data_IF_840277773613
#
_entry.id   IF_840277773613
#
_cell.length_a   1.000
_cell.length_b   1.000
_cell.length_c   1.000
_cell.angle_alpha   90.00
_cell.angle_beta   90.00
_cell.angle_gamma   90.00
#
_symmetry.space_group_name_H-M   'P 1'
#
loop_
_entity.id
_entity.type
_entity.pdbx_description
1 polymer ?
#
# COMPACT_ATOMS: atom_id res chain seq x y z
N UNK A 1 -27.91 -1.68 -1.02
CA UNK A 1 -26.66 -2.40 -0.93
C UNK A 1 -25.53 -1.10 -1.45
N UNK A 2 -24.10 -1.22 -0.01
CA UNK A 2 -22.98 0.16 0.01
C UNK A 2 -21.81 -1.10 -0.51
N UNK A 3 -20.87 -0.13 -1.54
CA UNK A 3 -19.50 -0.70 -1.47
C UNK A 3 -18.65 0.69 -1.05
N UNK A 4 -17.90 0.00 -0.04
CA UNK A 4 -16.87 0.98 0.53
C UNK A 4 -15.22 0.60 -0.29
N UNK A 5 -15.17 1.46 -1.57
CA UNK A 5 -14.02 1.26 -2.28
C UNK A 5 -12.78 1.88 -1.66
N UNK A 6 -11.61 1.58 -1.14
CA UNK A 6 -10.24 2.35 -0.82
C UNK A 6 -9.00 1.43 -1.40
N UNK A 7 -8.09 2.38 -1.96
CA UNK A 7 -6.97 2.00 -2.29
C UNK A 7 -6.31 2.87 -3.19
N UNK A 8 -4.94 2.36 -3.52
CA UNK A 8 -4.38 3.22 -4.15
C UNK A 8 -3.99 2.52 -5.65
N UNK A 9 -4.58 1.51 -5.84
CA UNK A 9 -4.38 1.07 -7.00
C UNK A 9 -5.65 1.35 -8.60
N UNK A 10 -5.60 2.77 -8.79
CA UNK A 10 -6.35 3.41 -9.56
C UNK A 10 -7.31 2.27 -10.64
N UNK A 11 -6.28 1.76 -11.46
CA UNK A 11 -6.22 0.56 -12.54
C UNK A 11 -7.61 -0.46 -12.13
N UNK A 12 -7.17 -0.82 -10.81
CA UNK A 12 -8.46 -1.89 -10.39
C UNK A 12 -9.30 -1.55 -10.04
N UNK A 13 -9.26 -0.16 -9.08
CA UNK A 13 -10.97 0.36 -8.89
C UNK A 13 -11.22 0.76 -10.04
N UNK A 14 -10.86 1.39 -11.59
CA UNK A 14 -11.48 1.80 -12.40
C UNK A 14 -11.97 0.71 -12.89
N UNK A 15 -11.48 -0.88 -12.74
CA UNK A 15 -11.82 -1.92 -13.50
C UNK A 15 -13.29 -2.46 -12.89
N UNK A 16 -12.99 -2.52 -11.12
CA UNK A 16 -14.18 -2.81 -10.05
C UNK A 16 -15.51 -1.69 -10.75
N UNK A 17 -15.35 -0.88 -10.58
CA UNK A 17 -16.16 0.27 -11.07
C UNK A 17 -16.69 0.08 -12.80
N UNK A 18 -15.97 0.15 -13.39
CA UNK A 18 -16.42 -0.49 -14.94
C UNK A 18 -17.21 -2.27 -14.81
N UNK A 19 -16.54 -3.31 -14.38
CA UNK A 19 -17.53 -3.93 -13.62
C UNK A 19 -19.30 -4.10 -13.27
N UNK A 20 -19.05 -3.25 -12.43
CA UNK A 20 -20.62 -3.27 -12.03
C UNK A 20 -21.10 -2.06 -12.94
N UNK A 21 -20.84 -1.05 -13.73
CA UNK A 21 -21.29 -0.56 -14.29
C UNK A 21 -22.00 -1.22 -15.24
N UNK A 22 -21.28 -2.04 -15.72
CA UNK A 22 -21.88 -3.08 -17.31
C UNK A 22 -23.23 -4.02 -16.17
N UNK A 23 -23.73 -4.07 -15.65
CA UNK A 23 -24.88 -4.54 -15.21
C UNK A 23 -26.23 -3.28 -14.91
N UNK A 24 -25.88 -2.00 -15.43
CA UNK A 24 -27.08 -1.11 -15.13
C UNK A 24 -27.31 -0.27 -16.49
N UNK A 25 -28.28 0.30 -16.77
CA UNK A 25 -28.38 0.98 -17.93
C UNK A 25 -27.51 2.28 -17.87
N UNK A 26 -27.40 3.14 -19.01
CA UNK A 26 -26.56 4.41 -18.54
C UNK A 26 -27.21 5.29 -18.18
N UNK A 27 -28.50 5.51 -18.72
CA UNK A 27 -29.77 6.57 -17.62
C UNK A 27 -29.70 6.08 -15.83
N UNK A 28 -29.24 4.81 -15.58
CA UNK A 28 -29.69 4.30 -14.10
C UNK A 28 -28.34 4.47 -13.23
N UNK A 29 -27.10 5.53 -13.87
CA UNK A 29 -26.26 5.52 -13.03
C UNK A 29 -25.70 6.98 -13.39
N UNK A 30 -25.27 7.51 -11.83
CA UNK A 30 -25.08 8.76 -11.11
C UNK A 30 -23.75 8.73 -10.97
N UNK A 31 -23.21 10.12 -11.47
CA UNK A 31 -21.08 9.88 -10.83
C UNK A 31 -21.25 11.19 -10.29
N UNK A 32 -20.52 11.33 -9.25
CA UNK A 32 -20.31 12.75 -8.61
C UNK A 32 -18.75 12.63 -8.09
N UNK A 33 -18.16 13.51 -8.97
CA UNK A 33 -16.66 14.19 -8.32
C UNK A 33 -17.00 15.00 -7.28
N UNK A 34 -16.54 15.01 -6.13
CA UNK A 34 -16.45 16.44 -4.57
C UNK A 34 -17.48 17.02 -4.53
N UNK A 35 -18.80 16.33 -4.54
CA UNK A 35 -20.11 16.41 -3.95
C UNK A 35 -20.49 16.40 -2.77
N UNK A 36 -21.49 17.58 -2.26
CA UNK A 36 -21.53 16.82 -0.70
C UNK A 36 -22.56 16.22 -0.38
N UNK A 37 -22.21 16.15 0.71
CA UNK A 37 -23.17 14.88 1.21
C UNK A 37 -24.75 14.98 0.78
N UNK A 38 -25.11 16.00 1.06
CA UNK A 38 -26.62 16.20 0.46
C UNK A 38 -26.96 16.03 -0.86
N UNK A 39 -26.18 16.24 -1.64
CA UNK A 39 -26.20 15.92 -3.29
C UNK A 39 -26.84 14.86 -3.54
N UNK A 40 -25.78 13.69 -2.36
CA UNK A 40 -26.12 12.09 -2.95
C UNK A 40 -26.93 11.75 -2.29
N UNK A 41 -27.39 12.29 -0.97
CA UNK A 41 -28.70 12.55 -0.54
C UNK A 41 -30.38 12.31 -1.28
N UNK A 42 -30.22 13.52 -1.62
CA UNK A 42 -31.08 13.59 -2.63
C UNK A 42 -31.33 12.68 -3.95
N UNK A 43 -30.19 12.18 -4.38
CA UNK A 43 -30.46 11.25 -5.59
C UNK A 43 -30.65 9.92 -4.83
N UNK A 44 -30.39 9.77 -3.74
CA UNK A 44 -31.17 8.33 -3.00
C UNK A 44 -32.32 8.60 -3.08
N UNK A 45 -33.04 9.45 -2.68
CA UNK A 45 -34.09 9.64 -2.29
C UNK A 45 -35.09 9.80 -3.64
N UNK A 46 -34.58 10.25 -4.53
CA UNK A 46 -35.21 10.50 -6.39
C UNK A 46 -35.55 9.29 -6.71
N UNK A 47 -35.99 7.73 -5.98
CA UNK A 47 -36.21 6.75 -6.87
C UNK A 47 -37.82 7.14 -6.84
N UNK A 48 -37.91 7.10 -8.67
CA UNK A 48 -39.41 6.94 -9.19
C UNK A 48 -39.89 5.13 -8.41
N UNK A 49 -41.12 5.55 -8.15
CA UNK A 49 -42.10 4.40 -8.43
C UNK A 49 -42.04 3.42 -9.19
N UNK A 50 -41.33 3.38 -10.37
CA UNK A 50 -41.14 2.97 -11.96
C UNK A 50 -39.64 2.89 -12.05
N UNK A 51 -39.04 2.81 -11.32
CA UNK A 51 -37.31 3.02 -11.83
C UNK A 51 -36.90 1.68 -11.63
N UNK A 52 -35.86 1.74 -12.35
CA UNK A 52 -34.98 0.80 -12.94
C UNK A 52 -33.84 1.08 -11.62
N UNK A 53 -33.07 -0.25 -11.19
CA UNK A 53 -32.33 -0.39 -9.96
C UNK A 53 -30.47 0.96 -10.43
N UNK A 54 -30.84 1.41 -9.05
CA UNK A 54 -30.07 3.07 -10.16
C UNK A 54 -28.26 2.33 -9.47
N UNK A 55 -27.05 2.54 -9.81
CA UNK A 55 -25.99 3.23 -9.64
C UNK A 55 -25.71 4.48 -9.06
N UNK A 56 -25.00 4.65 -8.16
CA UNK A 56 -24.77 5.95 -7.65
C UNK A 56 -23.17 5.71 -7.10
N UNK A 57 -22.26 6.38 -8.08
CA UNK A 57 -20.86 6.23 -7.41
C UNK A 57 -20.26 7.86 -6.92
N UNK A 58 -20.09 7.35 -5.41
CA UNK A 58 -19.31 8.71 -4.98
C UNK A 58 -17.81 9.08 -5.47
N UNK A 59 -16.86 10.01 -5.47
CA UNK A 59 -15.47 9.87 -4.99
C UNK A 59 -15.00 11.11 -4.25
N UNK A 60 -14.47 10.70 -3.23
CA UNK A 60 -14.97 11.47 -2.18
C UNK A 60 -12.98 11.32 -1.67
N UNK A 61 -12.37 12.88 -1.53
CA UNK A 61 -11.06 13.07 -1.28
C UNK A 61 -10.76 13.89 -0.43
N UNK A 62 -12.30 14.87 0.39
CA UNK A 62 -11.59 14.79 1.75
C UNK A 62 -12.73 14.53 2.57
N UNK A 63 -12.50 14.59 4.04
CA UNK A 63 -13.51 14.16 5.18
C UNK A 63 -15.27 14.55 5.59
N UNK A 64 -14.60 16.25 4.64
CA UNK A 64 -16.17 16.47 4.84
C UNK A 64 -16.94 16.20 3.66
N UNK A 65 -16.75 15.73 2.86
CA UNK A 65 -17.26 15.48 1.59
C UNK A 65 -17.97 13.55 1.89
N UNK A 66 -17.48 12.93 2.92
CA UNK A 66 -18.17 11.66 3.32
C UNK A 66 -19.21 12.02 4.38
N UNK A 67 -19.27 12.97 4.93
CA UNK A 67 -20.14 13.44 6.45
C UNK A 67 -22.07 12.96 6.06
N UNK A 68 -22.17 12.01 6.17
CA UNK A 68 -23.51 11.20 6.24
C UNK A 68 -24.57 11.45 7.03
N UNK A 69 -25.51 11.90 7.42
CA UNK A 69 -26.40 11.33 8.23
C UNK A 69 -26.62 9.75 8.33
N UNK A 70 -26.77 9.67 9.76
CA UNK A 70 -26.71 7.94 9.99
C UNK A 70 -27.77 7.29 9.48
N UNK A 71 -28.93 7.79 9.99
CA UNK A 71 -30.31 7.26 9.43
C UNK A 71 -30.56 7.49 7.58
N UNK A 72 -29.45 8.48 7.10
CA UNK A 72 -29.76 8.25 5.40
C UNK A 72 -28.82 6.96 5.23
N UNK A 73 -27.09 6.54 5.69
CA UNK A 73 -26.81 5.12 5.25
C UNK A 73 -27.32 4.13 5.92
N UNK A 74 -28.26 3.75 7.13
CA UNK A 74 -28.79 2.93 7.21
C UNK A 74 -30.01 2.49 6.31
N UNK A 75 -31.13 4.01 6.24
CA UNK A 75 -31.84 3.67 4.87
C UNK A 75 -31.16 2.99 3.33
N UNK A 76 -30.62 3.84 3.09
CA UNK A 76 -29.34 3.15 1.95
C UNK A 76 -28.72 1.84 1.67
N UNK A 77 -28.55 1.03 3.05
CA UNK A 77 -27.97 -0.53 3.61
C UNK A 77 -29.67 -1.19 2.96
N UNK A 78 -30.25 -0.87 3.34
CA UNK A 78 -31.34 -1.58 3.39
C UNK A 78 -32.60 -1.41 1.97
N UNK A 79 -31.73 -0.51 0.86
CA UNK A 79 -32.32 -0.52 -0.19
C UNK A 79 -31.94 -1.37 -1.29
N UNK A 80 -32.83 -2.07 -1.99
CA UNK A 80 -32.39 -3.18 -2.67
C UNK A 80 -32.25 -2.56 -4.40
N UNK A 81 -32.90 -1.03 -4.70
CA UNK A 81 -32.94 -0.41 -5.50
C UNK A 81 -32.23 0.22 -5.43
N UNK A 82 -31.11 1.00 -4.96
CA UNK A 82 -29.71 1.12 -4.95
C UNK A 82 -28.85 1.01 -4.50
N UNK A 83 -27.92 1.09 -5.38
CA UNK A 83 -26.49 0.44 -5.46
C UNK A 83 -25.74 1.36 -5.46
N UNK A 84 -24.98 1.66 -4.14
CA UNK A 84 -23.66 3.19 -3.86
C UNK A 84 -22.50 2.26 -3.55
N UNK A 85 -21.60 2.87 -4.82
CA UNK A 85 -20.32 2.60 -4.15
C UNK A 85 -19.54 4.12 -3.68
N UNK A 86 -19.25 4.09 -2.98
CA UNK A 86 -18.20 5.02 -2.30
C UNK A 86 -16.40 4.67 -2.38
N UNK A 87 -15.89 5.79 -3.56
CA UNK A 87 -14.73 5.64 -3.50
C UNK A 87 -13.96 6.35 -2.38
N UNK A 88 -13.69 5.85 -1.55
CA UNK A 88 -12.63 7.12 -0.86
C UNK A 88 -10.82 7.14 -1.15
N UNK A 89 -10.40 8.33 -1.09
CA UNK A 89 -9.03 8.51 -1.16
C UNK A 89 -8.67 8.44 -0.71
N UNK A 90 -7.14 8.33 -0.51
CA UNK A 90 -5.74 7.80 0.54
C UNK A 90 -6.10 9.16 1.55
N UNK A 91 -6.20 10.38 1.03
CA UNK A 91 -6.05 11.30 2.31
C UNK A 91 -7.16 11.98 2.91
N UNK A 92 -8.24 11.11 2.95
CA UNK A 92 -9.44 11.09 3.63
C UNK A 92 -8.84 10.07 4.87
N UNK A 93 -9.27 10.71 6.13
CA UNK A 93 -9.11 10.20 7.46
C UNK A 93 -9.91 9.27 7.74
N UNK A 94 -9.81 8.12 7.83
CA UNK A 94 -10.54 7.21 8.51
C UNK A 94 -11.16 6.83 9.83
N UNK A 95 -10.65 7.78 10.49
CA UNK A 95 -10.85 8.14 11.65
C UNK A 95 -12.21 8.68 12.22
N UNK A 96 -12.60 9.75 11.08
CA UNK A 96 -14.21 9.96 11.43
C UNK A 96 -15.51 9.23 11.33
N UNK A 97 -16.22 9.78 12.11
CA UNK A 97 -17.27 8.83 12.44
C UNK A 97 -18.20 8.37 10.74
N UNK A 98 -18.72 9.32 10.37
CA UNK A 98 -18.86 9.18 8.79
C UNK A 98 -18.56 7.68 7.94
N UNK A 99 -17.06 7.66 8.16
CA UNK A 99 -16.66 6.74 7.46
C UNK A 99 -16.75 5.10 8.47
N UNK A 100 -16.46 5.46 9.60
CA UNK A 100 -16.37 4.55 10.29
C UNK A 100 -18.68 3.71 10.62
N UNK A 101 -19.27 4.72 9.88
CA UNK A 101 -20.64 4.23 9.80
C UNK A 101 -20.99 3.53 8.27
N UNK A 102 -20.05 4.18 7.32
CA UNK A 102 -19.90 3.73 5.93
C UNK A 102 -19.54 2.37 6.29
N UNK A 103 -18.37 2.30 6.70
CA UNK A 103 -17.81 0.89 6.91
C UNK A 103 -18.63 0.31 7.83
N UNK A 104 -19.19 0.29 8.48
CA UNK A 104 -20.28 -0.61 9.45
C UNK A 104 -21.21 -1.26 8.41
N UNK A 105 -21.90 -0.55 7.41
CA UNK A 105 -23.07 -0.66 6.66
C UNK A 105 -22.75 -1.44 4.95
N UNK A 106 -21.37 -1.23 4.93
CA UNK A 106 -20.74 -1.48 3.66
C UNK A 106 -20.05 -2.57 3.61
N UNK A 107 -19.76 -3.17 2.36
CA UNK A 107 -18.82 -4.13 1.73
C UNK A 107 -17.74 -3.43 1.26
N UNK A 108 -16.42 -3.47 2.12
CA UNK A 108 -15.27 -3.13 2.26
C UNK A 108 -14.68 -4.08 0.64
N UNK A 109 -13.95 -3.05 -0.03
CA UNK A 109 -13.29 -3.33 -1.48
C UNK A 109 -12.03 -2.69 -1.27
N UNK A 110 -10.80 -3.40 -0.94
CA UNK A 110 -9.37 -2.76 -0.71
C UNK A 110 -8.70 -2.91 -2.21
N UNK A 111 -8.62 -1.84 -3.28
CA UNK A 111 -7.51 -2.31 -4.03
C UNK A 111 -5.86 -1.44 -3.91
N UNK A 112 -5.10 -1.96 -2.79
CA UNK A 112 -4.32 -1.47 -3.01
C UNK A 112 -2.89 -2.28 -3.78
N UNK A 113 -2.19 -1.57 -4.55
CA UNK A 113 -1.27 -2.46 -5.16
C UNK A 113 -0.39 -3.01 -4.18
N UNK A 114 -0.73 -4.32 -4.94
CA UNK A 114 0.23 -5.44 -4.20
C UNK A 114 1.63 -4.61 -4.16
N UNK A 115 1.75 -4.48 -2.39
CA UNK A 115 2.89 -3.84 -1.61
C UNK A 115 3.79 -4.93 -2.03
N UNK A 116 4.95 -4.87 -2.93
CA UNK A 116 6.19 -5.04 -3.31
C UNK A 116 7.23 -5.19 -1.97
N UNK A 117 6.65 -4.14 -1.06
CA UNK A 117 6.74 -4.26 0.31
C UNK A 117 7.38 -5.16 1.05
N UNK A 118 8.90 -5.28 0.71
CA UNK A 118 9.03 -6.49 1.66
C UNK A 118 10.95 -6.30 2.22
N UNK A 119 11.19 -6.06 3.47
CA UNK A 119 12.57 -6.16 3.79
C UNK A 119 13.54 -6.68 2.98
N UNK A 120 13.22 -7.76 2.09
CA UNK A 120 13.78 -8.51 1.41
C UNK A 120 14.34 -7.60 -0.08
N UNK A 121 13.19 -6.83 -0.21
CA UNK A 121 13.29 -5.86 -1.82
C UNK A 121 13.93 -4.89 -1.47
N UNK A 122 14.19 -4.55 0.14
CA UNK A 122 14.58 -3.34 0.51
C UNK A 122 16.52 -3.78 -0.02
N UNK A 123 16.66 -4.81 0.94
CA UNK A 123 18.37 -5.68 0.55
C UNK A 123 18.84 -5.83 -0.92
N UNK A 124 17.33 -6.37 -1.49
CA UNK A 124 17.92 -6.53 -3.18
C UNK A 124 17.99 -5.38 -4.35
N UNK A 125 17.08 -4.14 -3.17
CA UNK A 125 17.51 -2.91 -4.25
C UNK A 125 18.44 -2.29 -4.12
N UNK A 126 19.52 -2.64 -3.05
CA UNK A 126 20.17 -1.74 -2.56
C UNK A 126 21.86 -2.49 -2.85
N UNK A 127 21.97 -3.84 -2.81
CA UNK A 127 22.65 -4.82 -2.93
C UNK A 127 23.28 -5.51 -4.11
N UNK A 128 22.16 -5.90 -4.94
CA UNK A 128 21.85 -6.96 -5.66
C UNK A 128 21.80 -5.67 -6.95
N UNK A 129 20.75 -4.98 -7.14
CA UNK A 129 19.98 -4.33 -8.06
C UNK A 129 21.14 -2.48 -7.75
N UNK A 130 21.80 -2.36 -6.99
CA UNK A 130 21.84 -1.14 -6.94
C UNK A 130 21.49 0.10 -6.91
N UNK A 131 20.11 -0.01 -6.91
CA UNK A 131 19.30 1.19 -6.87
C UNK A 131 18.96 1.53 -5.48
N UNK A 132 19.24 2.55 -5.54
CA UNK A 132 19.24 2.96 -3.84
C UNK A 132 17.82 3.88 -3.69
N UNK A 133 17.73 3.88 -4.75
CA UNK A 133 16.77 5.62 -4.75
C UNK A 133 15.31 4.66 -4.84
N UNK A 134 15.21 3.21 -5.61
CA UNK A 134 14.00 2.30 -4.94
C UNK A 134 14.07 2.06 -3.79
N UNK A 135 15.24 1.08 -3.38
CA UNK A 135 15.50 1.35 -1.43
C UNK A 135 14.85 2.04 -0.44
N UNK A 136 14.95 3.59 -1.29
CA UNK A 136 14.78 4.64 -0.63
C UNK A 136 13.24 4.62 -0.34
N UNK A 137 12.15 4.46 -1.61
CA UNK A 137 11.14 4.56 -1.71
C UNK A 137 10.33 3.45 -1.25
N UNK A 138 11.53 2.25 -1.01
CA UNK A 138 10.86 1.13 -0.37
C UNK A 138 10.86 1.49 1.17
N UNK A 139 12.00 1.65 1.90
CA UNK A 139 12.47 1.77 2.98
C UNK A 139 10.97 3.12 4.16
N UNK A 140 10.72 4.25 2.79
CA UNK A 140 9.74 4.91 3.23
C UNK A 140 8.28 4.41 2.98
N UNK A 141 7.93 3.40 2.75
CA UNK A 141 6.69 2.69 2.59
C UNK A 141 6.48 1.83 4.32
N UNK A 142 7.69 1.75 4.58
CA UNK A 142 7.71 0.84 5.94
C UNK A 142 6.55 1.36 7.03
N UNK A 143 5.67 0.76 7.46
CA UNK A 143 4.76 1.45 8.30
C UNK A 143 4.87 1.39 9.51
N UNK A 144 5.36 0.35 10.70
CA UNK A 144 6.24 -0.53 11.96
C UNK A 144 7.20 0.19 11.78
N UNK A 145 8.13 0.75 12.06
CA UNK A 145 9.95 1.19 11.83
C UNK A 145 10.05 0.30 13.03
N UNK A 146 9.86 0.22 14.26
CA UNK A 146 9.77 -0.73 14.92
C UNK A 146 9.92 -2.08 15.13
N UNK A 147 9.11 -2.72 14.54
CA UNK A 147 8.87 -3.81 14.54
C UNK A 147 9.53 -4.74 13.51
N UNK A 148 9.16 -3.46 12.66
CA UNK A 148 9.66 -4.10 11.25
C UNK A 148 11.55 -4.04 10.91
N UNK A 149 12.13 -3.09 12.40
CA UNK A 149 13.71 -2.76 12.11
C UNK A 149 14.43 -3.93 12.36
N UNK A 150 14.37 -4.56 13.04
CA UNK A 150 15.13 -5.61 13.32
C UNK A 150 15.27 -6.84 12.03
N UNK A 151 13.91 -6.98 11.40
CA UNK A 151 13.85 -8.00 10.00
C UNK A 151 14.82 -7.01 9.25
N UNK A 152 14.52 -5.92 9.05
CA UNK A 152 15.09 -5.25 7.70
C UNK A 152 16.71 -5.04 7.72
N UNK A 153 17.34 -4.85 9.14
CA UNK A 153 18.76 -4.72 9.44
C UNK A 153 19.01 -7.02 9.33
N UNK A 154 18.42 -7.96 9.88
CA UNK A 154 18.43 -8.88 9.20
C UNK A 154 18.43 -8.95 7.69
N UNK A 155 17.76 -8.83 7.25
CA UNK A 155 17.34 -8.62 5.67
C UNK A 155 18.76 -8.05 4.78
N UNK A 156 19.42 -6.93 5.54
CA UNK A 156 20.18 -6.10 4.92
C UNK A 156 22.03 -7.12 4.95
N UNK A 157 22.20 -7.96 6.48
CA UNK A 157 23.17 -8.51 6.37
C UNK A 157 22.77 -9.53 5.85
N UNK A 158 21.72 -10.34 5.25
CA UNK A 158 20.99 -11.53 4.57
C UNK A 158 21.84 -11.20 2.93
N UNK A 159 21.43 -10.31 2.67
CA UNK A 159 21.80 -9.41 1.64
C UNK A 159 23.21 -9.59 1.09
N UNK A 160 24.05 -8.60 1.97
CA UNK A 160 25.52 -9.06 2.35
C UNK A 160 26.40 -9.73 2.15
N UNK A 161 26.07 -10.91 2.98
CA UNK A 161 25.91 -12.15 3.07
C UNK A 161 25.91 -12.79 1.95
N UNK A 162 24.84 -13.23 1.07
CA UNK A 162 24.43 -13.53 -0.28
C UNK A 162 25.41 -13.10 -1.17
N UNK A 163 25.45 -11.75 -1.61
CA UNK A 163 26.15 -11.76 -2.36
C UNK A 163 27.93 -11.86 -2.07
N UNK A 164 28.27 -11.19 -1.00
CA UNK A 164 29.76 -12.27 -0.66
C UNK A 164 29.92 -13.56 -0.85
N UNK A 165 29.31 -14.76 -0.01
CA UNK A 165 28.83 -16.10 -0.82
C UNK A 165 29.05 -16.12 -2.38
N UNK A 166 28.36 -15.39 -2.67
CA UNK A 166 28.39 -15.59 -4.25
C UNK A 166 30.09 -15.54 -5.14
N UNK A 167 30.99 -14.66 -4.46
CA UNK A 167 31.90 -13.98 -5.09
C UNK A 167 32.68 -15.15 -4.55
N UNK A 168 32.50 -15.27 -3.35
CA UNK A 168 34.11 -16.49 -2.44
C UNK A 168 33.55 -17.86 -2.98
N UNK A 169 32.41 -17.84 -3.82
CA UNK A 169 31.43 -19.54 -3.72
C UNK A 169 31.94 -20.72 -2.34
N UNK A 170 31.71 -20.12 -1.46
CA UNK A 170 31.89 -21.02 -0.57
C UNK A 170 30.59 -21.47 -0.41
N UNK A 171 30.11 -22.60 1.23
CA UNK A 171 29.62 -23.14 1.26
C UNK A 171 28.21 -22.49 1.98
N UNK A 172 28.23 -21.43 2.08
CA UNK A 172 26.72 -20.53 2.29
C UNK A 172 26.02 -20.73 1.29
N UNK A 173 26.71 -20.26 -0.10
CA UNK A 173 26.72 -20.29 -1.40
C UNK A 173 25.70 -21.42 -2.18
N UNK A 174 26.55 -22.67 -1.79
CA UNK A 174 25.91 -23.98 -2.17
C UNK A 174 24.52 -23.92 -1.75
N UNK A 175 24.38 -23.91 -0.18
CA UNK A 175 23.30 -23.96 0.46
C UNK A 175 22.22 -22.79 0.05
N UNK A 176 21.95 -21.87 -0.63
CA UNK A 176 21.19 -20.63 -1.22
C UNK A 176 20.29 -21.56 -1.91
N UNK A 177 18.87 -21.26 -2.06
CA UNK A 177 17.83 -21.25 -3.08
C UNK A 177 17.97 -21.09 -4.13
N UNK A 178 17.88 -21.66 -5.40
CA UNK A 178 17.86 -21.68 -6.24
C UNK A 178 17.50 -20.06 -6.90
N UNK A 179 16.54 -19.59 -6.58
CA UNK A 179 16.27 -18.73 -6.86
C UNK A 179 16.65 -17.08 -6.52
N UNK A 180 17.54 -17.59 -5.25
CA UNK A 180 18.50 -16.25 -5.05
C UNK A 180 19.69 -16.23 -5.69
N UNK A 181 20.57 -17.59 -5.97
CA UNK A 181 21.51 -17.57 -6.52
C UNK A 181 21.13 -16.86 -8.20
N UNK A 182 19.98 -17.16 -8.66
CA UNK A 182 19.57 -16.33 -10.53
C UNK A 182 19.52 -15.34 -10.03
N UNK A 183 19.09 -14.52 -8.47
CA UNK A 183 19.29 -12.87 -8.72
C UNK A 183 20.54 -12.38 -8.55
N UNK A 184 21.47 -13.09 -7.96
CA UNK A 184 22.49 -12.78 -7.43
C UNK A 184 23.15 -12.90 -9.07
N UNK A 185 23.12 -13.33 -9.68
CA UNK A 185 23.77 -14.11 -11.00
C UNK A 185 24.71 -13.00 -11.62
N UNK A 186 23.68 -11.91 -11.78
CA UNK A 186 24.40 -10.62 -12.22
C UNK A 186 25.09 -9.73 -11.47
N UNK A 187 24.63 -9.57 -10.18
CA UNK A 187 25.39 -8.94 -9.34
C UNK A 187 27.00 -8.75 -9.31
N UNK A 188 27.36 -7.38 -9.78
CA UNK A 188 28.75 -7.24 -9.33
C UNK A 188 29.30 -6.92 -7.99
N UNK A 189 30.31 -7.47 -7.53
CA UNK A 189 30.63 -7.66 -5.93
C UNK A 189 31.65 -7.03 -6.30
N UNK A 190 32.42 -5.85 -5.48
CA UNK A 190 33.33 -5.25 -4.71
C UNK A 190 33.79 -5.62 -3.08
N UNK A 191 35.06 -6.69 -3.28
CA UNK A 191 34.68 -7.28 -1.76
C UNK A 191 35.17 -7.12 -0.82
N UNK A 192 35.88 -5.44 -0.68
CA UNK A 192 36.34 -4.75 0.03
C UNK A 192 35.47 -3.98 0.09
N UNK A 193 34.55 -3.12 -0.41
CA UNK A 193 33.30 -2.39 -0.09
C UNK A 193 32.36 -3.14 0.82
N UNK A 194 31.81 -4.47 0.22
CA UNK A 194 30.72 -4.97 0.87
C UNK A 194 31.64 -5.46 2.16
N UNK A 195 33.15 -6.17 2.47
CA UNK A 195 33.54 -6.13 4.10
C UNK A 195 33.56 -4.75 5.00
N UNK A 196 33.62 -3.26 4.19
CA UNK A 196 33.39 -2.19 4.91
C UNK A 196 31.69 -1.97 5.04
N UNK A 197 31.04 -2.17 4.37
CA UNK A 197 29.44 -2.14 4.43
C UNK A 197 29.27 -3.15 5.65
N UNK A 198 29.55 -4.21 5.48
CA UNK A 198 29.77 -5.37 6.91
C UNK A 198 29.78 -4.67 8.02
N UNK A 199 30.66 -4.19 8.52
CA UNK A 199 31.09 -3.14 9.45
C UNK A 199 30.78 -2.13 9.57
N UNK A 200 30.19 -1.72 8.97
CA UNK A 200 29.35 -0.33 9.39
C UNK A 200 27.99 -0.89 9.66
N UNK A 201 27.43 -1.79 8.77
CA UNK A 201 26.25 -2.60 9.09
C UNK A 201 26.34 -2.92 10.62
N UNK A 202 26.92 -3.56 11.45
CA UNK A 202 27.35 -3.73 12.70
C UNK A 202 27.40 -2.98 13.61
N UNK A 203 28.27 -1.87 13.48
CA UNK A 203 28.41 -0.45 14.11
C UNK A 203 26.59 0.40 14.38
N UNK A 204 26.08 0.33 12.87
CA UNK A 204 24.91 0.73 13.55
C UNK A 204 23.97 -0.23 13.96
N UNK A 205 24.01 -1.52 13.67
CA UNK A 205 23.18 -2.44 14.33
C UNK A 205 23.21 -2.35 16.41
N UNK A 206 24.12 -2.47 16.09
CA UNK A 206 24.81 -1.66 17.86
C UNK A 206 24.37 -0.69 18.57
N UNK A 207 24.65 0.32 17.69
CA UNK A 207 23.98 2.04 17.90
C UNK A 207 22.43 2.07 18.13
N UNK A 208 21.81 1.18 17.11
CA UNK A 208 20.41 0.97 16.88
C UNK A 208 19.47 0.51 17.89
N UNK A 209 20.76 -0.89 18.54
CA UNK A 209 19.27 -1.28 20.08
C UNK A 209 19.15 -0.40 20.92
N UNK A 210 19.78 0.84 21.20
CA UNK A 210 20.17 2.25 22.10
C UNK A 210 19.36 2.92 21.57
N UNK A 211 19.43 3.34 20.41
CA UNK A 211 18.95 4.53 19.55
C UNK A 211 17.11 4.67 19.16
N UNK A 212 16.77 5.89 19.74
CA UNK A 212 15.30 6.03 19.22
C UNK A 212 15.13 6.72 17.69
N UNK A 213 16.32 6.99 16.85
CA UNK A 213 16.04 7.40 15.54
C UNK A 213 16.88 6.63 14.52
N UNK A 214 15.91 5.12 14.45
CA UNK A 214 16.30 3.79 14.02
C UNK A 214 15.91 4.07 12.65
N UNK A 215 14.82 4.76 11.98
CA UNK A 215 14.71 5.14 10.53
C UNK A 215 15.72 6.06 9.98
N UNK A 216 15.75 7.07 10.61
CA UNK A 216 17.05 8.16 10.50
C UNK A 216 18.21 7.41 9.84
N UNK A 217 19.11 6.96 11.00
CA UNK A 217 19.82 6.05 10.79
C UNK A 217 20.40 5.21 9.72
N UNK A 218 19.15 4.36 9.23
CA UNK A 218 19.25 3.53 8.31
C UNK A 218 19.39 4.42 6.92
N UNK A 219 18.74 5.35 7.17
CA UNK A 219 18.63 6.32 5.39
C UNK A 219 19.72 6.65 5.55
N UNK A 220 20.47 7.08 6.47
CA UNK A 220 22.03 7.34 6.59
C UNK A 220 22.39 6.53 5.96
N UNK A 221 22.72 5.89 6.43
CA UNK A 221 23.43 4.58 6.27
C UNK A 221 23.25 3.75 4.57
N UNK A 222 22.25 4.16 4.48
CA UNK A 222 21.84 3.84 2.92
C UNK A 222 22.36 4.80 1.88
N UNK A 223 22.17 6.13 1.92
CA UNK A 223 22.89 7.11 1.26
C UNK A 223 23.89 7.06 1.47
N UNK A 224 24.67 6.55 2.34
CA UNK A 224 26.36 7.07 2.48
C UNK A 224 27.03 5.49 2.07
N UNK A 225 26.17 4.35 1.87
CA UNK A 225 26.58 3.19 1.23
C UNK A 225 27.12 3.36 -0.24
N UNK A 226 28.30 3.45 -0.73
CA UNK A 226 28.93 3.37 -1.88
C UNK A 226 28.56 1.71 -2.49
N UNK A 227 27.70 1.07 -2.73
CA UNK A 227 26.73 -0.12 -3.24
C UNK A 227 26.74 -0.02 -4.70
#
# INVERSE_FOLDING_TARGET
>A
MIFLVTGSNELLIKNFIRGRKLKYKPSAISEFEKSKPTDLIDSFQSINMFSDARLIIGYFSKASEIDFPEDAIVSLSKSNDIEFIAVIKPAVSKISNSYKLLKKYSTLQSFDNARDFSVYNIADALFINKDKRRALNLLSSMKNVDQEFYQLTFALYGGLRNVLSKNENNNTWNKLHPFVKKKLANAVVDTDKIKNLYKELFELDVKLKSSNNRLESIQDFMLNSDS
#
